data_IF_191969898992
#
_entry.id   IF_191969898992
#
_cell.length_a   1.000
_cell.length_b   1.000
_cell.length_c   1.000
_cell.angle_alpha   90.00
_cell.angle_beta   90.00
_cell.angle_gamma   90.00
#
_symmetry.space_group_name_H-M   'P 1'
#
loop_
_entity.id
_entity.type
_entity.pdbx_description
1 polymer ?
2 non-polymer ?
3 non-polymer ?
4 water ?
#
# COMPACT_ATOMS: atom_id res chain seq x y z
N UNK A 4 11.49 -28.97 3.56
CA UNK A 4 10.40 -27.98 3.89
C UNK A 4 10.03 -27.17 2.64
N UNK A 5 8.78 -27.25 2.13
CA UNK A 5 8.42 -26.62 0.87
C UNK A 5 8.41 -25.09 1.03
N UNK A 6 8.65 -24.36 -0.05
CA UNK A 6 8.54 -22.88 -0.02
C UNK A 6 7.07 -22.50 -0.15
N UNK A 7 6.62 -21.46 0.56
CA UNK A 7 5.22 -21.12 0.51
C UNK A 7 4.81 -20.49 -0.81
N UNK A 8 3.54 -20.71 -1.16
CA UNK A 8 2.88 -20.12 -2.35
C UNK A 8 2.05 -18.90 -1.92
N UNK A 9 1.76 -18.80 -0.63
CA UNK A 9 0.94 -17.72 -0.04
C UNK A 9 1.35 -17.51 1.41
N UNK A 10 1.35 -16.24 1.84
CA UNK A 10 1.59 -15.85 3.24
C UNK A 10 0.45 -14.98 3.70
N UNK A 11 0.37 -14.84 5.00
CA UNK A 11 -0.55 -13.83 5.56
C UNK A 11 0.27 -12.72 6.19
N UNK A 12 -0.28 -11.51 5.98
CA UNK A 12 0.34 -10.25 6.40
C UNK A 12 -0.64 -9.50 7.29
N UNK A 13 -0.25 -9.11 8.48
CA UNK A 13 -0.97 -8.20 9.36
C UNK A 13 -0.45 -6.79 9.13
N UNK A 14 -1.36 -5.86 8.94
CA UNK A 14 -1.08 -4.41 8.88
C UNK A 14 -1.81 -3.75 10.03
N UNK A 15 -1.10 -3.01 10.88
CA UNK A 15 -1.73 -2.19 11.93
C UNK A 15 -1.41 -0.76 11.75
N UNK A 16 -2.33 0.12 12.03
CA UNK A 16 -2.06 1.55 12.11
C UNK A 16 -2.72 2.09 13.36
N UNK A 17 -1.94 2.85 14.15
CA UNK A 17 -2.46 3.44 15.38
C UNK A 17 -1.82 4.78 15.64
N UNK A 18 -2.62 5.81 15.72
CA UNK A 18 -2.16 7.13 16.18
C UNK A 18 -2.33 7.11 17.71
N UNK A 19 -1.21 7.03 18.41
CA UNK A 19 -1.18 6.77 19.87
C UNK A 19 -1.45 8.05 20.68
N UNK A 20 -1.59 9.19 20.05
CA UNK A 20 -1.95 10.42 20.78
C UNK A 20 -0.91 10.80 21.82
N UNK A 21 0.35 10.45 21.59
CA UNK A 21 1.49 10.84 22.46
C UNK A 21 1.28 10.29 23.87
N UNK A 22 0.60 9.14 24.01
CA UNK A 22 0.39 8.47 25.32
C UNK A 22 0.97 7.10 25.22
N UNK A 23 1.53 6.54 26.32
CA UNK A 23 1.88 5.13 26.33
C UNK A 23 0.68 4.23 26.19
N UNK A 24 0.91 3.06 25.61
CA UNK A 24 -0.17 2.11 25.43
C UNK A 24 -0.62 1.50 26.74
N UNK A 25 -1.79 0.87 26.77
CA UNK A 25 -2.19 0.13 27.94
C UNK A 25 -1.38 -1.17 28.02
N UNK A 26 -1.56 -1.92 29.09
CA UNK A 26 -0.70 -3.12 29.31
C UNK A 26 -1.02 -4.25 28.33
N UNK A 27 -2.24 -4.35 27.85
CA UNK A 27 -2.63 -5.43 26.93
C UNK A 27 -3.12 -4.82 25.61
N UNK A 28 -2.47 -5.21 24.51
CA UNK A 28 -2.89 -4.71 23.16
C UNK A 28 -3.13 -5.89 22.24
N UNK A 29 -3.24 -7.10 22.77
CA UNK A 29 -3.41 -8.31 21.94
C UNK A 29 -4.61 -8.27 20.99
N UNK A 30 -5.70 -7.58 21.36
CA UNK A 30 -6.93 -7.51 20.52
C UNK A 30 -6.57 -6.92 19.15
N UNK A 31 -5.59 -6.01 19.11
CA UNK A 31 -5.15 -5.42 17.83
C UNK A 31 -4.62 -6.51 16.90
N UNK A 32 -3.68 -7.31 17.39
CA UNK A 32 -3.00 -8.31 16.55
C UNK A 32 -3.89 -9.52 16.27
N UNK A 33 -4.95 -9.70 17.06
CA UNK A 33 -5.96 -10.75 16.83
C UNK A 33 -7.07 -10.27 15.91
N UNK A 34 -7.08 -9.02 15.43
CA UNK A 34 -8.16 -8.52 14.56
C UNK A 34 -9.52 -8.70 15.26
N UNK A 35 -9.62 -8.25 16.51
CA UNK A 35 -10.84 -8.32 17.34
C UNK A 35 -11.38 -6.90 17.56
N UNK A 36 -12.70 -6.74 17.47
CA UNK A 36 -13.37 -5.49 17.81
C UNK A 36 -14.51 -5.31 16.89
N UNK A 37 -14.51 -4.21 16.16
CA UNK A 37 -15.58 -3.83 15.20
C UNK A 37 -15.09 -4.10 13.78
N UNK A 38 -16.03 -4.26 12.85
CA UNK A 38 -15.74 -4.34 11.45
C UNK A 38 -15.66 -5.76 11.00
N UNK A 39 -14.75 -6.03 10.06
CA UNK A 39 -14.51 -7.38 9.49
C UNK A 39 -13.41 -8.02 10.32
N UNK A 40 -13.82 -8.86 11.29
CA UNK A 40 -12.94 -9.39 12.32
C UNK A 40 -12.54 -10.83 12.00
N UNK A 41 -11.51 -11.25 12.68
CA UNK A 41 -10.91 -12.59 12.45
C UNK A 41 -11.59 -13.62 13.37
N UNK A 42 -11.76 -14.81 12.84
CA UNK A 42 -12.42 -15.91 13.58
C UNK A 42 -11.55 -16.32 14.79
N UNK A 43 -12.24 -16.57 15.90
CA UNK A 43 -11.56 -17.02 17.15
C UNK A 43 -10.72 -18.28 16.91
N UNK A 44 -11.15 -19.14 16.01
CA UNK A 44 -10.43 -20.41 15.78
C UNK A 44 -9.04 -20.19 15.19
N UNK A 45 -8.72 -18.99 14.72
CA UNK A 45 -7.39 -18.65 14.14
C UNK A 45 -6.52 -17.96 15.19
N UNK A 46 -6.95 -17.75 16.41
CA UNK A 46 -6.18 -16.87 17.32
C UNK A 46 -4.73 -17.32 17.53
N UNK A 47 -4.45 -18.61 17.52
CA UNK A 47 -3.09 -19.09 17.82
C UNK A 47 -2.25 -19.18 16.56
N UNK A 48 -2.84 -19.00 15.39
CA UNK A 48 -2.13 -19.14 14.10
C UNK A 48 -1.41 -17.83 13.84
N UNK A 49 -0.08 -17.82 13.81
CA UNK A 49 0.65 -16.58 13.59
C UNK A 49 0.48 -16.16 12.12
N UNK A 50 0.41 -14.84 11.92
CA UNK A 50 0.64 -14.29 10.59
C UNK A 50 2.13 -14.45 10.26
N UNK A 51 2.45 -14.51 8.98
CA UNK A 51 3.85 -14.64 8.52
C UNK A 51 4.62 -13.37 8.81
N UNK A 52 3.99 -12.22 8.56
CA UNK A 52 4.64 -10.89 8.68
C UNK A 52 3.66 -9.97 9.40
N UNK A 53 4.12 -9.21 10.36
CA UNK A 53 3.37 -8.15 11.06
C UNK A 53 4.03 -6.82 10.78
N UNK A 54 3.27 -5.87 10.24
CA UNK A 54 3.74 -4.52 9.95
C UNK A 54 2.94 -3.57 10.77
N UNK A 55 3.63 -2.81 11.63
CA UNK A 55 2.98 -1.98 12.68
C UNK A 55 3.35 -0.52 12.47
N UNK A 56 2.38 0.29 12.02
CA UNK A 56 2.58 1.72 11.83
C UNK A 56 1.99 2.48 12.97
N UNK A 57 2.76 3.36 13.59
CA UNK A 57 2.27 4.27 14.62
C UNK A 57 2.49 5.70 14.19
N UNK A 58 1.65 6.55 14.73
CA UNK A 58 1.80 8.03 14.61
C UNK A 58 1.65 8.60 16.01
N UNK A 59 2.22 9.78 16.25
CA UNK A 59 2.22 10.36 17.61
C UNK A 59 2.69 9.32 18.61
N UNK A 60 3.73 8.56 18.26
CA UNK A 60 4.28 7.49 19.09
C UNK A 60 5.28 8.10 20.06
N UNK A 61 5.00 8.00 21.38
CA UNK A 61 5.90 8.62 22.39
C UNK A 61 7.00 7.69 22.87
N UNK A 62 7.04 6.46 22.45
CA UNK A 62 7.96 5.42 22.98
C UNK A 62 9.27 5.48 22.22
N UNK A 63 10.32 4.97 22.85
CA UNK A 63 11.54 4.67 22.11
C UNK A 63 11.32 3.43 21.22
N UNK A 64 12.18 3.22 20.24
CA UNK A 64 12.13 2.00 19.43
C UNK A 64 12.27 0.78 20.33
N UNK A 65 13.20 0.82 21.31
CA UNK A 65 13.39 -0.33 22.19
C UNK A 65 12.11 -0.62 22.96
N UNK A 66 11.53 0.40 23.54
CA UNK A 66 10.33 0.25 24.38
C UNK A 66 9.19 -0.35 23.55
N UNK A 67 8.97 0.13 22.33
CA UNK A 67 7.86 -0.38 21.51
C UNK A 67 8.12 -1.79 21.00
N UNK A 68 9.35 -2.08 20.57
CA UNK A 68 9.71 -3.43 20.13
C UNK A 68 9.46 -4.44 21.24
N UNK A 69 9.88 -4.10 22.46
CA UNK A 69 9.63 -4.91 23.67
C UNK A 69 8.16 -5.31 23.70
N UNK A 70 7.29 -4.29 23.68
CA UNK A 70 5.84 -4.47 23.82
C UNK A 70 5.28 -5.31 22.69
N UNK A 71 5.71 -5.01 21.47
CA UNK A 71 5.21 -5.76 20.31
C UNK A 71 5.60 -7.23 20.40
N UNK A 72 6.88 -7.49 20.58
CA UNK A 72 7.35 -8.89 20.64
C UNK A 72 6.66 -9.69 21.76
N UNK A 73 6.49 -9.07 22.93
CA UNK A 73 5.78 -9.68 24.08
C UNK A 73 4.35 -10.05 23.66
N UNK A 74 3.63 -9.09 23.07
CA UNK A 74 2.23 -9.29 22.66
C UNK A 74 2.13 -10.49 21.71
N UNK A 75 3.01 -10.57 20.70
CA UNK A 75 2.94 -11.66 19.73
C UNK A 75 3.31 -12.97 20.42
N UNK A 76 4.33 -12.96 21.26
CA UNK A 76 4.74 -14.21 21.95
C UNK A 76 3.60 -14.72 22.82
N UNK A 77 2.88 -13.83 23.48
CA UNK A 77 1.75 -14.24 24.33
C UNK A 77 0.64 -14.86 23.47
N UNK A 78 0.38 -14.30 22.27
CA UNK A 78 -0.72 -14.79 21.39
C UNK A 78 -0.35 -16.16 20.79
N UNK A 79 0.86 -16.28 20.30
CA UNK A 79 1.25 -17.34 19.33
C UNK A 79 2.27 -18.33 19.90
N UNK A 80 2.93 -17.97 20.98
CA UNK A 80 4.07 -18.74 21.58
C UNK A 80 5.25 -18.73 20.63
N UNK A 81 5.32 -17.78 19.69
CA UNK A 81 6.45 -17.63 18.73
C UNK A 81 7.20 -16.36 19.05
N UNK A 82 8.52 -16.43 19.03
CA UNK A 82 9.41 -15.28 19.20
C UNK A 82 9.74 -14.69 17.82
N UNK A 83 9.11 -13.58 17.48
CA UNK A 83 9.24 -12.99 16.14
C UNK A 83 10.60 -12.32 16.00
N UNK A 84 11.10 -12.28 14.79
CA UNK A 84 12.36 -11.61 14.44
C UNK A 84 12.08 -10.23 13.89
N UNK A 85 12.88 -9.27 14.24
CA UNK A 85 12.73 -7.91 13.75
C UNK A 85 13.34 -7.79 12.36
N UNK A 86 12.57 -7.49 11.34
CA UNK A 86 13.04 -7.30 9.96
C UNK A 86 13.57 -5.90 9.81
N UNK A 87 12.81 -4.91 10.29
CA UNK A 87 13.19 -3.51 10.15
C UNK A 87 12.39 -2.64 11.10
N UNK A 88 12.97 -1.54 11.51
CA UNK A 88 12.28 -0.49 12.28
C UNK A 88 12.77 0.85 11.78
N UNK A 89 11.89 1.79 11.54
CA UNK A 89 12.31 3.13 11.08
C UNK A 89 11.38 4.18 11.64
N UNK A 90 11.90 5.25 12.15
CA UNK A 90 11.15 6.31 12.81
C UNK A 90 11.50 7.65 12.18
N UNK A 91 10.52 8.48 11.86
CA UNK A 91 10.71 9.89 11.51
C UNK A 91 9.89 10.65 12.53
N UNK A 92 10.51 11.46 13.37
CA UNK A 92 9.82 12.20 14.43
C UNK A 92 9.05 11.20 15.28
N UNK A 93 7.73 11.29 15.26
CA UNK A 93 6.89 10.37 16.05
C UNK A 93 6.09 9.42 15.15
N UNK A 94 6.53 9.23 13.92
CA UNK A 94 5.95 8.33 12.91
C UNK A 94 6.82 7.12 12.78
N UNK A 95 6.34 5.92 12.97
CA UNK A 95 7.21 4.75 13.05
C UNK A 95 6.61 3.56 12.33
N UNK A 96 7.48 2.75 11.79
CA UNK A 96 7.12 1.46 11.19
C UNK A 96 7.99 0.36 11.78
N UNK A 97 7.37 -0.75 12.17
CA UNK A 97 8.08 -1.96 12.64
C UNK A 97 7.63 -3.10 11.75
N UNK A 98 8.57 -3.91 11.26
CA UNK A 98 8.25 -5.14 10.53
C UNK A 98 8.84 -6.31 11.30
N UNK A 99 7.99 -7.26 11.66
CA UNK A 99 8.34 -8.49 12.36
C UNK A 99 7.97 -9.66 11.51
N UNK A 100 8.73 -10.74 11.57
CA UNK A 100 8.42 -11.95 10.78
C UNK A 100 8.70 -13.20 11.58
N UNK A 101 8.01 -14.29 11.24
CA UNK A 101 8.28 -15.62 11.82
C UNK A 101 9.77 -15.91 11.68
N UNK A 102 10.39 -16.60 12.66
CA UNK A 102 11.80 -16.96 12.50
C UNK A 102 12.13 -17.86 11.31
N UNK A 103 11.20 -18.68 10.88
CA UNK A 103 11.39 -19.57 9.72
C UNK A 103 11.57 -18.75 8.44
N UNK A 104 11.21 -17.46 8.44
CA UNK A 104 11.28 -16.62 7.23
C UNK A 104 12.59 -15.89 7.14
N UNK A 105 13.46 -16.04 8.14
CA UNK A 105 14.62 -15.14 8.24
C UNK A 105 15.51 -15.24 6.99
N UNK A 106 15.66 -16.44 6.45
CA UNK A 106 16.52 -16.71 5.25
C UNK A 106 15.66 -16.71 3.97
N UNK A 107 14.43 -16.18 4.04
CA UNK A 107 13.56 -15.92 2.85
C UNK A 107 13.50 -14.42 2.60
N UNK A 108 13.94 -13.62 3.54
CA UNK A 108 13.80 -12.15 3.48
C UNK A 108 15.15 -11.53 3.17
N UNK A 109 15.25 -10.66 2.20
CA UNK A 109 16.52 -10.01 1.86
C UNK A 109 16.25 -8.62 1.27
N UNK A 110 17.27 -7.88 0.90
CA UNK A 110 17.12 -6.56 0.26
C UNK A 110 16.21 -5.69 1.12
N UNK A 111 16.48 -5.58 2.38
CA UNK A 111 15.66 -4.74 3.27
C UNK A 111 16.07 -3.30 3.07
N UNK A 112 15.10 -2.42 2.78
CA UNK A 112 15.29 -0.96 2.64
C UNK A 112 14.33 -0.20 3.55
N UNK A 113 14.77 0.94 4.05
CA UNK A 113 13.94 1.87 4.82
C UNK A 113 14.14 3.24 4.25
N UNK A 114 13.12 4.08 4.36
CA UNK A 114 13.28 5.50 3.99
C UNK A 114 12.17 6.31 4.66
N UNK A 115 12.24 7.61 4.58
CA UNK A 115 11.18 8.51 5.08
C UNK A 115 11.07 9.69 4.12
N UNK A 116 9.95 10.33 4.15
CA UNK A 116 9.69 11.59 3.45
C UNK A 116 9.09 12.54 4.44
N UNK A 117 9.60 13.77 4.51
CA UNK A 117 9.08 14.89 5.29
C UNK A 117 8.20 15.72 4.40
N UNK A 118 6.91 15.92 4.72
CA UNK A 118 6.05 16.69 3.81
C UNK A 118 6.06 18.17 4.19
N UNK A 119 5.53 19.03 3.32
CA UNK A 119 5.30 20.44 3.72
C UNK A 119 6.54 21.30 3.47
N UNK A 120 6.43 22.58 3.82
CA UNK A 120 7.52 23.62 3.61
C UNK A 120 7.38 24.60 4.77
N UNK A 121 8.51 24.99 5.39
CA UNK A 121 8.61 26.01 6.48
C UNK A 121 7.62 25.67 7.61
N UNK A 122 6.55 26.47 7.78
CA UNK A 122 5.41 26.30 8.76
C UNK A 122 4.97 24.83 8.88
N UNK A 123 4.85 24.15 7.74
CA UNK A 123 4.20 22.81 7.59
C UNK A 123 5.26 21.71 7.48
N UNK A 124 6.57 22.02 7.59
CA UNK A 124 7.62 20.98 7.69
C UNK A 124 7.95 20.82 9.16
N UNK A 125 7.83 19.61 9.70
CA UNK A 125 8.40 19.31 11.02
C UNK A 125 7.67 18.26 11.78
N UNK A 126 6.45 17.87 11.35
CA UNK A 126 5.89 16.68 12.03
C UNK A 126 5.18 15.65 11.15
N UNK A 127 4.76 16.03 9.94
CA UNK A 127 3.99 15.14 9.03
C UNK A 127 4.97 14.50 8.03
N UNK A 128 4.59 13.34 7.52
CA UNK A 128 5.36 12.68 6.49
C UNK A 128 5.11 11.21 6.53
N UNK A 129 6.06 10.44 6.12
CA UNK A 129 5.87 8.99 5.97
C UNK A 129 7.15 8.27 6.23
N UNK A 130 7.06 7.03 6.69
CA UNK A 130 8.19 6.10 6.77
C UNK A 130 7.82 4.89 5.94
N UNK A 131 8.78 4.16 5.45
CA UNK A 131 8.49 2.95 4.72
C UNK A 131 9.56 1.91 4.82
N UNK A 132 9.19 0.71 4.49
CA UNK A 132 10.07 -0.46 4.49
C UNK A 132 9.78 -1.23 3.21
N UNK A 133 10.78 -1.78 2.55
CA UNK A 133 10.61 -2.79 1.50
C UNK A 133 11.58 -3.94 1.68
N UNK A 134 11.22 -5.08 1.13
CA UNK A 134 12.16 -6.21 1.10
C UNK A 134 11.63 -7.19 0.09
N UNK A 135 12.45 -8.20 -0.21
CA UNK A 135 12.06 -9.35 -1.00
C UNK A 135 11.71 -10.47 -0.05
N UNK A 136 10.66 -11.19 -0.33
CA UNK A 136 10.26 -12.43 0.35
C UNK A 136 10.36 -13.48 -0.75
N UNK A 137 11.43 -14.28 -0.75
CA UNK A 137 11.71 -15.20 -1.91
C UNK A 137 11.62 -14.36 -3.21
N UNK A 138 10.76 -14.72 -4.17
CA UNK A 138 10.73 -14.06 -5.47
C UNK A 138 9.79 -12.87 -5.48
N UNK A 139 9.22 -12.46 -4.34
CA UNK A 139 8.13 -11.47 -4.29
C UNK A 139 8.63 -10.23 -3.59
N UNK A 140 8.43 -9.07 -4.19
CA UNK A 140 8.81 -7.77 -3.57
C UNK A 140 7.60 -7.23 -2.81
N UNK A 141 7.86 -6.74 -1.62
CA UNK A 141 6.84 -6.22 -0.67
C UNK A 141 7.25 -4.83 -0.24
N UNK A 142 6.32 -3.87 -0.31
CA UNK A 142 6.52 -2.50 0.18
C UNK A 142 5.45 -2.09 1.14
N UNK A 143 5.83 -1.28 2.13
CA UNK A 143 4.95 -0.86 3.22
C UNK A 143 5.18 0.60 3.50
N UNK A 144 4.14 1.40 3.56
CA UNK A 144 4.24 2.85 3.81
C UNK A 144 3.30 3.18 4.93
N UNK A 145 3.81 3.84 5.95
CA UNK A 145 3.03 4.42 7.06
C UNK A 145 3.11 5.91 6.94
N UNK A 146 2.03 6.59 6.64
CA UNK A 146 2.05 8.05 6.47
C UNK A 146 1.15 8.69 7.50
N UNK A 147 1.54 9.83 8.04
CA UNK A 147 0.75 10.75 8.85
C UNK A 147 0.55 12.01 8.02
N UNK A 148 -0.62 12.18 7.44
CA UNK A 148 -0.89 13.29 6.51
C UNK A 148 -1.44 14.49 7.27
N UNK A 149 -1.53 15.61 6.59
CA UNK A 149 -1.94 16.88 7.18
C UNK A 149 -3.31 16.72 7.80
N UNK A 150 -3.52 17.32 8.98
CA UNK A 150 -4.80 17.29 9.72
C UNK A 150 -5.76 18.37 9.28
N UNK A 151 -7.01 18.26 9.68
CA UNK A 151 -7.99 19.34 9.50
C UNK A 151 -8.98 19.05 8.43
N UNK A 152 -10.27 19.22 8.73
CA UNK A 152 -11.31 18.91 7.73
C UNK A 152 -11.17 19.69 6.43
N UNK A 153 -10.58 20.89 6.50
CA UNK A 153 -10.55 21.86 5.38
C UNK A 153 -9.37 21.56 4.43
N UNK A 154 -8.50 20.61 4.80
CA UNK A 154 -7.19 20.45 4.15
C UNK A 154 -7.09 19.16 3.33
N UNK A 155 -8.18 18.75 2.69
CA UNK A 155 -8.08 17.53 1.86
C UNK A 155 -7.08 17.68 0.69
N UNK A 156 -7.02 18.86 0.09
CA UNK A 156 -6.11 19.05 -1.07
C UNK A 156 -4.66 18.99 -0.59
N UNK A 157 -4.36 19.44 0.63
CA UNK A 157 -3.00 19.29 1.20
C UNK A 157 -2.69 17.81 1.39
N UNK A 158 -3.65 17.04 1.91
CA UNK A 158 -3.42 15.60 2.07
C UNK A 158 -3.11 14.96 0.72
N UNK A 159 -3.83 15.37 -0.31
CA UNK A 159 -3.58 14.80 -1.64
C UNK A 159 -2.16 15.16 -2.13
N UNK A 160 -1.74 16.37 -1.85
CA UNK A 160 -0.36 16.80 -2.21
C UNK A 160 0.65 16.02 -1.39
N UNK A 161 0.35 15.78 -0.10
CA UNK A 161 1.25 14.98 0.76
C UNK A 161 1.44 13.59 0.14
N UNK A 162 0.32 12.97 -0.27
CA UNK A 162 0.36 11.66 -0.93
C UNK A 162 1.30 11.67 -2.13
N UNK A 163 1.17 12.66 -3.02
CA UNK A 163 1.99 12.68 -4.25
C UNK A 163 3.46 12.88 -3.85
N UNK A 164 3.73 13.77 -2.89
CA UNK A 164 5.15 13.93 -2.49
C UNK A 164 5.72 12.63 -1.95
N UNK A 165 4.96 11.92 -1.12
CA UNK A 165 5.46 10.66 -0.53
C UNK A 165 5.72 9.64 -1.65
N UNK A 166 4.74 9.54 -2.54
CA UNK A 166 4.73 8.63 -3.72
C UNK A 166 5.98 8.87 -4.56
N UNK A 167 6.34 10.15 -4.74
CA UNK A 167 7.46 10.55 -5.61
C UNK A 167 8.79 10.33 -4.94
N UNK A 168 8.90 10.64 -3.66
CA UNK A 168 10.22 10.84 -3.04
C UNK A 168 10.61 9.71 -2.12
N UNK A 169 9.71 8.77 -1.79
CA UNK A 169 10.12 7.69 -0.89
C UNK A 169 10.93 6.70 -1.70
N UNK A 170 12.17 6.47 -1.33
CA UNK A 170 13.14 5.68 -2.12
C UNK A 170 13.23 4.26 -1.61
N UNK A 171 12.25 3.43 -1.94
CA UNK A 171 12.24 2.01 -1.54
C UNK A 171 12.38 1.14 -2.75
N UNK A 172 12.64 -0.15 -2.55
CA UNK A 172 12.69 -1.14 -3.62
C UNK A 172 13.88 -0.97 -4.51
N UNK A 173 13.80 -1.56 -5.68
CA UNK A 173 14.99 -1.75 -6.55
C UNK A 173 15.32 -0.44 -7.27
N UNK A 174 16.50 0.11 -6.87
CA UNK A 174 16.93 1.42 -7.45
C UNK A 174 17.14 1.30 -8.96
N UNK A 175 17.31 0.21 -9.55
CA UNK A 175 17.47 0.03 -11.01
C UNK A 175 16.15 0.30 -11.73
N UNK A 176 15.02 0.27 -10.98
CA UNK A 176 13.69 0.57 -11.57
C UNK A 176 13.49 2.07 -11.64
N UNK A 177 14.46 2.76 -12.29
CA UNK A 177 14.60 4.23 -12.13
C UNK A 177 13.41 5.00 -12.65
N UNK A 178 12.67 4.58 -13.70
CA UNK A 178 11.52 5.35 -14.12
C UNK A 178 10.30 5.20 -13.20
N UNK A 179 10.37 4.29 -12.24
CA UNK A 179 9.17 3.84 -11.49
C UNK A 179 9.22 4.37 -10.08
N UNK A 180 8.10 4.86 -9.61
CA UNK A 180 7.90 5.22 -8.19
C UNK A 180 7.45 4.00 -7.39
N UNK A 181 7.22 4.20 -6.09
CA UNK A 181 6.82 3.05 -5.27
C UNK A 181 5.52 2.42 -5.73
N UNK A 182 4.65 3.14 -6.45
CA UNK A 182 3.38 2.51 -6.88
C UNK A 182 3.59 1.48 -7.99
N UNK A 183 4.80 1.29 -8.49
CA UNK A 183 5.10 0.25 -9.47
C UNK A 183 6.24 -0.66 -9.04
N UNK A 184 6.90 -0.43 -7.92
CA UNK A 184 8.12 -1.23 -7.63
C UNK A 184 7.85 -2.56 -6.95
N UNK A 185 6.63 -2.82 -6.46
CA UNK A 185 6.38 -3.98 -5.59
C UNK A 185 5.27 -4.85 -6.12
N UNK A 186 5.44 -6.16 -5.93
CA UNK A 186 4.38 -7.12 -6.21
C UNK A 186 3.14 -6.69 -5.41
N UNK A 187 3.36 -6.41 -4.14
CA UNK A 187 2.32 -5.96 -3.20
C UNK A 187 2.83 -4.72 -2.46
N UNK A 188 2.05 -3.64 -2.51
CA UNK A 188 2.35 -2.41 -1.78
C UNK A 188 1.20 -2.17 -0.82
N UNK A 189 1.47 -1.97 0.45
CA UNK A 189 0.47 -1.62 1.49
C UNK A 189 0.76 -0.21 1.95
N UNK A 190 -0.23 0.66 1.93
CA UNK A 190 -0.12 2.07 2.34
C UNK A 190 -1.18 2.32 3.39
N UNK A 191 -0.76 2.73 4.56
CA UNK A 191 -1.63 2.85 5.72
C UNK A 191 -1.18 4.03 6.55
N UNK A 192 -1.94 4.38 7.56
CA UNK A 192 -1.56 5.45 8.46
C UNK A 192 -2.73 6.25 8.92
N UNK A 193 -2.39 7.33 9.62
CA UNK A 193 -3.35 8.42 9.91
C UNK A 193 -3.39 9.34 8.71
N UNK A 194 -4.19 8.92 7.74
CA UNK A 194 -4.34 9.65 6.48
C UNK A 194 -5.12 10.93 6.70
N UNK A 195 -5.91 11.01 7.77
CA UNK A 195 -6.49 12.28 8.24
C UNK A 195 -7.62 12.79 7.35
N UNK A 196 -8.17 11.99 6.46
CA UNK A 196 -9.37 12.41 5.73
C UNK A 196 -10.61 12.30 6.62
N UNK A 197 -11.51 13.26 6.45
CA UNK A 197 -12.62 13.44 7.40
C UNK A 197 -13.95 13.16 6.70
N UNK A 198 -14.97 13.05 7.53
CA UNK A 198 -16.39 12.97 7.07
C UNK A 198 -16.82 14.42 6.90
N UNK A 199 -17.06 14.85 5.67
CA UNK A 199 -17.29 16.28 5.36
C UNK A 199 -18.80 16.55 5.40
N UNK A 200 -19.30 16.77 6.62
CA UNK A 200 -20.69 17.14 6.88
C UNK A 200 -20.61 18.41 7.69
N UNK A 201 -21.70 19.22 7.72
CA UNK A 201 -21.64 20.46 8.47
C UNK A 201 -21.41 20.20 9.97
N UNK A 202 -20.71 21.10 10.65
CA UNK A 202 -20.29 20.91 12.07
C UNK A 202 -21.52 20.84 12.98
N UNK A 203 -22.63 21.46 12.58
CA UNK A 203 -23.90 21.46 13.34
C UNK A 203 -24.69 20.16 13.13
N UNK A 204 -24.19 19.24 12.28
CA UNK A 204 -24.68 17.85 12.20
C UNK A 204 -23.92 16.93 13.18
N UNK A 205 -23.07 17.42 14.09
CA UNK A 205 -22.22 16.56 14.93
C UNK A 205 -23.08 15.56 15.69
N UNK A 206 -24.13 16.01 16.34
CA UNK A 206 -24.87 15.10 17.21
C UNK A 206 -25.64 14.12 16.33
N UNK A 207 -26.13 14.55 15.18
CA UNK A 207 -26.78 13.61 14.23
C UNK A 207 -25.78 12.53 13.83
N UNK A 208 -24.53 12.92 13.54
CA UNK A 208 -23.49 11.91 13.16
C UNK A 208 -23.28 10.90 14.30
N UNK A 209 -23.20 11.39 15.53
CA UNK A 209 -23.02 10.53 16.71
C UNK A 209 -24.17 9.52 16.82
N UNK A 210 -25.40 9.96 16.61
CA UNK A 210 -26.58 9.07 16.74
C UNK A 210 -26.55 8.02 15.60
N UNK A 211 -26.10 8.38 14.38
CA UNK A 211 -25.92 7.39 13.30
C UNK A 211 -24.90 6.32 13.73
N UNK A 212 -23.78 6.77 14.32
CA UNK A 212 -22.72 5.84 14.75
C UNK A 212 -23.29 4.89 15.81
N UNK A 213 -24.06 5.39 16.76
CA UNK A 213 -24.68 4.54 17.81
C UNK A 213 -25.63 3.49 17.23
N UNK A 214 -26.27 3.81 16.12
CA UNK A 214 -27.17 2.90 15.40
C UNK A 214 -26.44 2.00 14.42
N UNK A 215 -25.09 2.12 14.38
CA UNK A 215 -24.24 1.40 13.40
C UNK A 215 -24.74 1.60 11.98
N UNK A 216 -25.15 2.82 11.66
CA UNK A 216 -25.64 3.19 10.33
C UNK A 216 -24.60 4.08 9.71
N UNK A 217 -23.65 3.50 8.99
CA UNK A 217 -22.47 4.24 8.49
C UNK A 217 -22.68 4.76 7.08
N UNK A 218 -23.74 4.40 6.35
CA UNK A 218 -23.80 4.66 4.89
C UNK A 218 -23.81 6.16 4.62
N UNK A 219 -24.58 6.96 5.34
CA UNK A 219 -24.68 8.40 5.04
C UNK A 219 -23.43 9.12 5.52
N UNK A 220 -22.64 8.46 6.38
CA UNK A 220 -21.33 9.05 6.75
C UNK A 220 -20.26 8.70 5.70
N UNK A 221 -20.19 7.43 5.29
CA UNK A 221 -19.16 6.99 4.32
C UNK A 221 -19.35 7.70 3.00
N UNK A 222 -20.58 8.06 2.62
CA UNK A 222 -20.82 8.78 1.35
C UNK A 222 -20.23 10.18 1.43
N UNK A 223 -19.81 10.66 2.61
CA UNK A 223 -19.14 11.98 2.73
C UNK A 223 -17.68 11.82 3.18
N UNK A 224 -17.17 10.60 3.28
CA UNK A 224 -15.75 10.43 3.64
C UNK A 224 -14.90 10.98 2.51
N UNK A 225 -13.97 11.88 2.90
CA UNK A 225 -13.15 12.57 1.90
C UNK A 225 -12.25 11.60 1.16
N UNK A 226 -11.72 10.57 1.79
CA UNK A 226 -10.82 9.66 1.07
C UNK A 226 -11.63 8.89 0.00
N UNK A 227 -12.79 8.36 0.31
CA UNK A 227 -13.61 7.68 -0.70
C UNK A 227 -14.02 8.65 -1.80
N UNK A 228 -14.40 9.88 -1.49
CA UNK A 228 -14.85 10.79 -2.56
C UNK A 228 -13.66 11.22 -3.37
N UNK A 229 -12.53 11.57 -2.78
CA UNK A 229 -11.34 11.95 -3.54
C UNK A 229 -10.87 10.80 -4.43
N UNK A 230 -10.90 9.57 -3.92
CA UNK A 230 -10.53 8.39 -4.74
C UNK A 230 -11.50 8.27 -5.92
N UNK A 231 -12.81 8.42 -5.70
CA UNK A 231 -13.81 8.25 -6.77
C UNK A 231 -13.60 9.31 -7.86
N UNK A 232 -13.10 10.49 -7.49
CA UNK A 232 -12.83 11.57 -8.45
C UNK A 232 -11.40 11.49 -8.98
N UNK A 233 -10.67 10.42 -8.64
CA UNK A 233 -9.32 10.17 -9.15
C UNK A 233 -8.38 11.31 -8.75
N UNK A 234 -8.51 11.83 -7.54
CA UNK A 234 -7.62 12.91 -7.04
C UNK A 234 -6.48 12.33 -6.19
N UNK A 235 -6.56 11.07 -5.73
CA UNK A 235 -5.59 10.49 -4.81
C UNK A 235 -5.71 8.97 -4.85
N UNK A 236 -4.66 8.27 -4.54
CA UNK A 236 -4.67 6.82 -4.40
C UNK A 236 -5.25 6.15 -5.65
N UNK A 237 -4.92 6.66 -6.81
CA UNK A 237 -5.35 6.02 -8.05
C UNK A 237 -4.80 4.61 -8.09
N UNK A 238 -5.64 3.64 -8.42
CA UNK A 238 -5.30 2.21 -8.63
C UNK A 238 -4.96 1.51 -7.34
N UNK A 239 -5.35 2.09 -6.21
CA UNK A 239 -5.30 1.37 -4.90
C UNK A 239 -6.66 0.82 -4.56
N UNK A 240 -6.67 -0.18 -3.70
CA UNK A 240 -7.90 -0.84 -3.17
C UNK A 240 -8.04 -0.54 -1.68
N UNK A 241 -9.26 -0.56 -1.18
CA UNK A 241 -9.54 -0.51 0.26
C UNK A 241 -10.71 -1.45 0.49
N UNK A 242 -10.65 -2.24 1.56
CA UNK A 242 -11.79 -3.09 1.98
C UNK A 242 -12.94 -2.19 2.45
N UNK A 243 -14.18 -2.63 2.28
CA UNK A 243 -15.33 -1.88 2.76
C UNK A 243 -15.17 -1.64 4.25
N UNK A 244 -15.51 -0.43 4.69
CA UNK A 244 -15.47 -0.03 6.11
C UNK A 244 -16.78 -0.39 6.80
N UNK A 245 -16.69 -1.18 7.83
CA UNK A 245 -17.89 -1.67 8.56
C UNK A 245 -17.70 -1.47 10.04
N UNK A 246 -16.78 -0.59 10.45
CA UNK A 246 -16.44 -0.23 11.85
C UNK A 246 -16.73 1.26 12.02
N UNK A 247 -16.97 1.67 13.26
CA UNK A 247 -17.25 3.08 13.56
C UNK A 247 -16.03 3.94 13.27
N UNK A 248 -16.26 5.23 13.03
CA UNK A 248 -15.12 6.16 12.96
C UNK A 248 -14.14 5.98 14.11
N UNK A 249 -12.83 6.07 13.81
CA UNK A 249 -11.79 5.76 14.80
C UNK A 249 -11.23 7.01 15.48
N UNK A 250 -11.79 8.16 15.16
CA UNK A 250 -11.34 9.46 15.69
C UNK A 250 -12.60 10.31 15.78
N UNK A 251 -12.70 11.29 16.70
CA UNK A 251 -11.81 11.60 17.80
C UNK A 251 -12.53 11.23 19.09
N UNK A 252 -11.97 10.33 19.87
CA UNK A 252 -12.56 9.82 21.12
C UNK A 252 -12.01 10.57 22.33
N UNK A 253 -12.85 10.70 23.35
CA UNK A 253 -12.35 10.99 24.71
C UNK A 253 -11.50 9.82 25.14
N UNK A 254 -10.36 10.08 25.73
CA UNK A 254 -9.48 8.98 26.21
C UNK A 254 -10.10 8.22 27.38
N UNK A 255 -9.74 6.97 27.55
CA UNK A 255 -10.01 6.05 28.68
C UNK A 255 -11.42 5.44 28.58
N UNK A 256 -12.22 5.86 27.61
CA UNK A 256 -13.48 5.18 27.26
C UNK A 256 -13.57 5.07 25.74
N UNK A 257 -14.53 4.36 25.16
CA UNK A 257 -14.90 4.61 23.74
C UNK A 257 -16.34 5.08 23.65
N UNK A 258 -16.89 5.58 24.75
CA UNK A 258 -18.34 5.91 24.80
C UNK A 258 -18.60 7.30 24.24
N UNK A 259 -17.57 8.13 24.05
CA UNK A 259 -17.76 9.55 23.70
C UNK A 259 -16.81 9.93 22.58
N UNK A 260 -17.38 10.54 21.58
CA UNK A 260 -16.64 11.29 20.57
C UNK A 260 -16.46 12.72 21.05
N UNK A 261 -15.25 13.24 21.01
CA UNK A 261 -14.91 14.61 21.44
C UNK A 261 -14.68 15.43 20.19
N UNK A 262 -15.69 16.10 19.69
CA UNK A 262 -15.66 16.79 18.40
C UNK A 262 -15.59 18.32 18.49
N UNK A 263 -15.93 18.89 19.65
CA UNK A 263 -16.13 20.36 19.80
C UNK A 263 -14.78 21.07 19.69
N UNK A 264 -14.81 22.32 19.19
CA UNK A 264 -13.59 23.13 19.06
C UNK A 264 -13.10 23.54 20.46
N UNK A 265 -11.80 23.48 20.63
CA UNK A 265 -11.10 23.79 21.91
C UNK A 265 -9.79 24.52 21.58
N UNK A 266 -9.22 25.30 22.54
CA UNK A 266 -7.89 25.89 22.27
C UNK A 266 -6.88 24.79 21.85
N UNK A 267 -6.96 23.62 22.49
CA UNK A 267 -6.06 22.47 22.22
C UNK A 267 -6.19 22.00 20.76
N UNK A 268 -7.32 22.23 20.11
CA UNK A 268 -7.46 21.83 18.68
C UNK A 268 -7.26 23.00 17.75
N UNK A 269 -6.74 24.14 18.21
CA UNK A 269 -6.67 25.30 17.32
C UNK A 269 -8.04 25.84 16.96
N UNK A 270 -9.02 25.65 17.84
CA UNK A 270 -10.40 26.06 17.61
C UNK A 270 -10.97 25.39 16.35
N UNK A 271 -10.58 24.12 16.14
CA UNK A 271 -11.07 23.27 15.04
C UNK A 271 -12.06 22.24 15.58
N UNK A 272 -13.13 21.98 14.83
CA UNK A 272 -14.00 20.85 15.09
C UNK A 272 -13.33 19.60 14.51
N UNK A 273 -13.51 18.52 15.23
CA UNK A 273 -13.10 17.17 14.78
C UNK A 273 -14.33 16.26 14.75
N UNK A 274 -15.16 16.41 13.75
CA UNK A 274 -16.33 15.52 13.59
C UNK A 274 -15.77 14.11 13.47
N UNK A 275 -16.52 13.12 13.98
CA UNK A 275 -16.10 11.71 13.88
C UNK A 275 -15.75 11.31 12.46
N UNK A 276 -14.58 10.71 12.30
CA UNK A 276 -13.97 10.47 11.00
C UNK A 276 -13.21 9.15 10.97
N UNK A 277 -13.06 8.61 9.78
CA UNK A 277 -12.20 7.44 9.52
C UNK A 277 -10.81 7.92 9.12
N UNK A 278 -10.11 8.47 10.12
CA UNK A 278 -8.74 8.96 9.83
C UNK A 278 -7.75 7.87 9.48
N UNK A 279 -7.97 6.67 10.00
CA UNK A 279 -6.95 5.61 10.16
C UNK A 279 -7.25 4.48 9.20
N UNK A 280 -6.42 4.25 8.19
CA UNK A 280 -6.84 3.49 6.99
C UNK A 280 -5.74 2.55 6.56
N UNK A 281 -6.11 1.53 5.80
CA UNK A 281 -5.17 0.62 5.12
C UNK A 281 -5.65 0.45 3.70
N UNK A 282 -4.77 0.69 2.77
CA UNK A 282 -5.01 0.52 1.33
C UNK A 282 -3.89 -0.32 0.74
N UNK A 283 -4.12 -0.92 -0.40
CA UNK A 283 -3.07 -1.72 -1.06
C UNK A 283 -3.18 -1.64 -2.56
N UNK A 284 -2.09 -2.02 -3.18
CA UNK A 284 -2.02 -2.11 -4.65
C UNK A 284 -1.12 -3.25 -4.95
N UNK A 285 -1.59 -4.24 -5.68
CA UNK A 285 -0.80 -5.41 -6.08
C UNK A 285 -0.74 -5.46 -7.60
N UNK A 286 0.31 -6.04 -8.14
CA UNK A 286 0.40 -6.23 -9.61
C UNK A 286 -0.80 -7.02 -10.10
N UNK A 287 -1.14 -6.80 -11.39
CA UNK A 287 -2.28 -7.47 -11.98
C UNK A 287 -2.21 -9.00 -11.84
N UNK A 288 -3.34 -9.60 -11.49
CA UNK A 288 -3.57 -11.06 -11.45
C UNK A 288 -2.66 -11.72 -10.43
N UNK A 289 -2.21 -10.98 -9.41
CA UNK A 289 -1.55 -11.63 -8.26
C UNK A 289 -2.62 -11.80 -7.19
N UNK A 290 -2.62 -12.91 -6.51
CA UNK A 290 -3.57 -13.20 -5.42
C UNK A 290 -3.32 -12.21 -4.28
N UNK A 291 -4.35 -11.53 -3.86
CA UNK A 291 -4.36 -10.70 -2.63
C UNK A 291 -5.79 -10.64 -2.17
N UNK A 292 -6.04 -11.03 -0.96
CA UNK A 292 -7.40 -11.07 -0.40
C UNK A 292 -7.35 -10.50 1.00
N UNK A 293 -8.14 -9.46 1.24
CA UNK A 293 -8.30 -8.91 2.60
C UNK A 293 -9.15 -9.83 3.45
N UNK A 294 -8.58 -10.30 4.56
CA UNK A 294 -9.22 -11.26 5.50
C UNK A 294 -9.89 -10.53 6.66
N UNK A 295 -9.44 -9.32 7.00
CA UNK A 295 -9.95 -8.58 8.16
C UNK A 295 -9.70 -7.09 7.89
N UNK A 296 -10.58 -6.24 8.40
CA UNK A 296 -10.40 -4.78 8.33
C UNK A 296 -11.31 -4.19 9.37
N UNK A 297 -10.75 -3.70 10.46
CA UNK A 297 -11.57 -3.26 11.60
C UNK A 297 -10.80 -2.47 12.60
N UNK A 298 -11.43 -2.18 13.72
CA UNK A 298 -10.83 -1.34 14.77
C UNK A 298 -10.98 -2.06 16.10
N UNK A 299 -10.08 -1.83 17.04
CA UNK A 299 -10.23 -2.41 18.37
C UNK A 299 -11.20 -1.53 19.14
N UNK A 300 -11.79 -2.17 20.15
CA UNK A 300 -12.77 -1.52 21.04
C UNK A 300 -12.21 -1.36 22.46
N UNK A 301 -11.10 -2.01 22.80
CA UNK A 301 -10.64 -2.12 24.20
C UNK A 301 -9.29 -1.45 24.42
N UNK A 302 -8.77 -0.66 23.46
CA UNK A 302 -7.48 0.05 23.61
C UNK A 302 -7.84 1.53 23.57
N UNK A 303 -7.75 2.22 24.72
CA UNK A 303 -8.44 3.52 24.94
C UNK A 303 -7.49 4.63 25.40
N UNK A 304 -6.18 4.42 25.30
CA UNK A 304 -5.19 5.42 25.79
C UNK A 304 -5.08 6.61 24.84
N UNK A 305 -5.47 6.45 23.57
CA UNK A 305 -5.38 7.50 22.56
C UNK A 305 -6.77 8.04 22.22
N UNK A 306 -6.81 9.19 21.58
CA UNK A 306 -8.02 9.72 20.96
C UNK A 306 -8.32 9.01 19.63
N UNK A 307 -7.45 8.16 19.11
CA UNK A 307 -7.77 7.23 18.01
C UNK A 307 -7.84 5.81 18.51
N UNK A 308 -8.67 4.98 17.89
CA UNK A 308 -8.60 3.52 18.04
C UNK A 308 -7.65 2.94 17.03
N UNK A 309 -6.89 1.91 17.41
CA UNK A 309 -6.11 1.15 16.45
C UNK A 309 -6.96 0.54 15.34
N UNK A 310 -6.38 0.41 14.17
CA UNK A 310 -7.00 -0.24 13.04
C UNK A 310 -6.14 -1.41 12.62
N UNK A 311 -6.76 -2.53 12.27
CA UNK A 311 -6.09 -3.72 11.76
C UNK A 311 -6.62 -4.06 10.39
N UNK A 312 -5.75 -4.63 9.59
CA UNK A 312 -6.14 -5.32 8.36
C UNK A 312 -5.23 -6.50 8.17
N UNK A 313 -5.78 -7.57 7.66
CA UNK A 313 -4.95 -8.75 7.31
C UNK A 313 -5.23 -9.21 5.91
N UNK A 314 -4.21 -9.81 5.31
CA UNK A 314 -4.22 -10.18 3.89
C UNK A 314 -3.60 -11.55 3.70
N UNK A 315 -4.16 -12.30 2.76
CA UNK A 315 -3.52 -13.50 2.18
C UNK A 315 -2.93 -13.06 0.84
N UNK A 316 -1.59 -13.15 0.68
CA UNK A 316 -0.85 -12.58 -0.44
C UNK A 316 -0.06 -13.69 -1.14
N UNK A 317 -0.21 -13.76 -2.45
CA UNK A 317 0.54 -14.73 -3.25
C UNK A 317 1.99 -14.36 -3.28
N UNK A 318 2.85 -15.39 -3.16
CA UNK A 318 4.31 -15.26 -3.24
C UNK A 318 4.84 -16.33 -4.17
N UNK A 319 6.03 -16.10 -4.68
CA UNK A 319 6.70 -17.03 -5.59
C UNK A 319 8.05 -17.37 -5.01
N UNK A 320 8.61 -18.47 -5.51
CA UNK A 320 9.90 -19.04 -5.04
C UNK A 320 11.05 -18.27 -5.69
N UNK A 321 12.28 -18.50 -5.19
CA UNK A 321 13.53 -18.01 -5.79
C UNK A 321 13.99 -19.06 -6.82
N UNK A 322 13.47 -18.99 -8.04
CA UNK A 322 13.65 -19.97 -9.12
C UNK A 322 15.12 -20.04 -9.60
N UNK A 323 15.64 -21.27 -9.66
CA UNK A 323 16.92 -21.63 -10.33
C UNK A 323 16.60 -22.66 -11.43
N UNK A 324 17.18 -22.47 -12.61
CA UNK A 324 17.21 -23.52 -13.66
C UNK A 324 18.68 -23.84 -14.00
N UNK A 325 18.85 -24.81 -14.90
CA UNK A 325 20.16 -25.20 -15.48
C UNK A 325 20.73 -23.97 -16.21
N UNK A 326 19.86 -23.10 -16.74
CA UNK A 326 20.21 -21.87 -17.50
C UNK A 326 20.17 -20.65 -16.55
N UNK A 327 19.10 -19.85 -16.56
CA UNK A 327 19.02 -18.66 -15.67
C UNK A 327 18.86 -19.09 -14.20
N UNK A 328 19.30 -18.30 -13.20
CA UNK A 328 20.05 -17.03 -13.41
C UNK A 328 21.50 -17.09 -13.94
N UNK A 329 21.89 -16.07 -14.71
CA UNK A 329 23.26 -15.89 -15.24
C UNK A 329 23.39 -16.28 -16.69
N UNK A 330 22.27 -16.53 -17.33
CA UNK A 330 22.17 -16.71 -18.80
C UNK A 330 20.68 -16.57 -19.15
N UNK A 331 20.35 -16.52 -20.44
CA UNK A 331 18.95 -16.59 -20.96
C UNK A 331 18.53 -18.07 -21.06
N UNK A 332 17.27 -18.31 -21.42
CA UNK A 332 16.70 -19.65 -21.69
C UNK A 332 16.06 -19.58 -23.07
N UNK A 333 16.87 -19.78 -24.11
CA UNK A 333 16.50 -19.52 -25.53
C UNK A 333 15.09 -20.07 -25.81
N UNK A 334 14.58 -20.99 -24.99
CA UNK A 334 13.23 -21.58 -25.19
C UNK A 334 12.15 -20.53 -24.89
N UNK A 335 12.50 -19.43 -24.21
CA UNK A 335 11.55 -18.37 -23.77
C UNK A 335 11.61 -17.11 -24.61
N UNK A 336 10.46 -16.47 -24.86
CA UNK A 336 10.42 -15.15 -25.51
C UNK A 336 9.08 -14.44 -25.22
N UNK A 337 9.18 -13.12 -25.19
CA UNK A 337 7.99 -12.23 -25.09
C UNK A 337 8.00 -11.26 -26.28
N UNK A 338 6.92 -11.31 -27.05
CA UNK A 338 6.72 -10.44 -28.23
C UNK A 338 5.52 -9.54 -27.94
N UNK A 339 5.70 -8.24 -28.20
CA UNK A 339 4.59 -7.25 -28.32
C UNK A 339 4.24 -7.04 -29.80
N UNK A 340 2.95 -7.10 -30.13
CA UNK A 340 2.43 -6.90 -31.49
C UNK A 340 1.51 -5.69 -31.44
N UNK A 341 1.57 -4.80 -32.43
CA UNK A 341 0.47 -3.82 -32.69
C UNK A 341 0.26 -3.00 -31.40
N UNK A 342 1.35 -2.58 -30.78
CA UNK A 342 1.21 -1.82 -29.52
C UNK A 342 1.15 -0.33 -29.84
N UNK A 343 0.37 0.36 -29.04
CA UNK A 343 0.43 1.83 -29.07
C UNK A 343 0.13 2.41 -27.69
N UNK A 344 0.75 3.55 -27.47
CA UNK A 344 0.52 4.35 -26.25
C UNK A 344 -0.38 5.51 -26.65
N UNK A 345 -1.35 5.84 -25.82
CA UNK A 345 -2.18 7.05 -25.94
C UNK A 345 -1.78 7.95 -24.78
N UNK A 346 -1.28 9.15 -25.06
CA UNK A 346 -0.77 10.04 -23.99
C UNK A 346 -1.58 11.32 -23.95
N UNK A 347 -1.84 11.81 -22.75
CA UNK A 347 -2.51 13.10 -22.50
C UNK A 347 -1.59 14.31 -22.72
N UNK A 348 -0.31 14.14 -22.91
CA UNK A 348 0.65 15.27 -23.14
C UNK A 348 0.34 16.14 -24.36
N UNK A 349 0.73 17.40 -24.26
CA UNK A 349 0.65 18.36 -25.39
C UNK A 349 1.98 18.37 -26.16
N UNK A 350 3.04 17.80 -25.58
CA UNK A 350 4.41 17.86 -26.16
C UNK A 350 4.41 17.12 -27.50
N UNK A 351 5.45 17.30 -28.32
CA UNK A 351 5.55 16.62 -29.64
C UNK A 351 6.94 15.97 -29.82
N UNK A 352 7.71 15.72 -28.75
CA UNK A 352 8.94 14.88 -28.78
C UNK A 352 8.61 13.50 -29.39
N UNK A 353 9.61 12.78 -29.88
CA UNK A 353 9.51 11.34 -30.11
C UNK A 353 9.59 10.63 -28.74
N UNK A 354 9.05 9.42 -28.70
CA UNK A 354 9.04 8.59 -27.46
C UNK A 354 9.58 7.20 -27.76
N UNK A 355 10.21 6.61 -26.75
CA UNK A 355 10.65 5.21 -26.75
C UNK A 355 10.16 4.54 -25.49
N UNK A 356 10.19 3.22 -25.51
CA UNK A 356 9.76 2.42 -24.33
C UNK A 356 10.96 1.87 -23.62
N UNK A 357 10.83 1.64 -22.32
CA UNK A 357 11.69 0.72 -21.55
C UNK A 357 10.84 -0.37 -20.93
N UNK A 358 11.34 -1.60 -21.06
CA UNK A 358 10.72 -2.79 -20.46
C UNK A 358 11.62 -3.24 -19.30
N UNK A 359 11.09 -3.26 -18.08
CA UNK A 359 11.82 -3.68 -16.87
C UNK A 359 11.12 -4.88 -16.25
N UNK A 360 11.91 -5.85 -15.91
CA UNK A 360 11.36 -7.02 -15.20
C UNK A 360 12.50 -7.84 -14.63
N UNK A 361 12.26 -8.42 -13.45
CA UNK A 361 13.17 -9.41 -12.80
C UNK A 361 13.40 -10.61 -13.72
N UNK A 362 12.50 -10.88 -14.67
CA UNK A 362 12.68 -12.03 -15.58
C UNK A 362 13.66 -11.71 -16.71
N UNK A 363 14.17 -10.48 -16.81
CA UNK A 363 15.19 -10.05 -17.80
C UNK A 363 16.52 -9.82 -17.09
N UNK A 364 17.62 -10.00 -17.81
CA UNK A 364 18.96 -9.76 -17.22
C UNK A 364 19.15 -8.28 -16.92
N UNK A 365 18.56 -7.43 -17.76
CA UNK A 365 18.54 -5.97 -17.61
C UNK A 365 17.43 -5.39 -18.48
N UNK A 366 17.12 -4.12 -18.23
CA UNK A 366 15.97 -3.50 -18.93
C UNK A 366 16.29 -3.39 -20.41
N UNK A 367 15.23 -3.28 -21.19
CA UNK A 367 15.31 -3.24 -22.68
C UNK A 367 14.69 -1.94 -23.16
N UNK A 368 15.41 -1.24 -24.03
CA UNK A 368 15.02 0.08 -24.60
C UNK A 368 14.60 -0.11 -26.06
N UNK A 369 13.35 0.22 -26.40
CA UNK A 369 12.80 0.10 -27.75
C UNK A 369 13.37 1.20 -28.66
N UNK A 370 13.11 1.03 -29.95
CA UNK A 370 13.20 2.11 -30.97
C UNK A 370 12.14 3.16 -30.64
N UNK A 371 12.28 4.34 -31.23
CA UNK A 371 11.24 5.39 -31.14
C UNK A 371 9.98 4.93 -31.85
N UNK A 372 8.84 5.30 -31.32
CA UNK A 372 7.55 5.03 -31.95
C UNK A 372 7.22 6.10 -33.00
N UNK A 373 6.12 5.88 -33.71
CA UNK A 373 5.60 6.80 -34.76
C UNK A 373 4.42 7.58 -34.17
N UNK A 374 4.59 8.90 -34.03
CA UNK A 374 3.54 9.78 -33.49
C UNK A 374 2.43 10.02 -34.52
N UNK A 375 1.18 9.88 -34.12
CA UNK A 375 0.00 10.33 -34.90
C UNK A 375 -0.86 11.19 -33.96
N UNK A 376 -1.71 12.03 -34.51
CA UNK A 376 -2.78 12.79 -33.80
C UNK A 376 -4.02 11.88 -33.68
N UNK A 377 -4.53 11.68 -32.45
CA UNK A 377 -5.82 11.02 -32.17
C UNK A 377 -7.00 11.93 -32.51
N UNK A 378 -8.19 11.34 -32.72
CA UNK A 378 -9.42 12.03 -33.20
C UNK A 378 -9.84 13.13 -32.20
N UNK A 379 -9.68 12.89 -30.89
CA UNK A 379 -10.19 13.79 -29.80
C UNK A 379 -9.02 14.59 -29.19
N UNK A 380 -7.95 14.87 -29.96
CA UNK A 380 -6.85 15.79 -29.56
C UNK A 380 -5.57 15.10 -29.07
N UNK A 381 -5.59 13.79 -28.79
CA UNK A 381 -4.54 13.06 -27.99
C UNK A 381 -3.28 12.79 -28.81
N UNK A 382 -2.20 12.40 -28.14
CA UNK A 382 -1.04 11.85 -28.86
C UNK A 382 -1.13 10.32 -28.84
N UNK A 383 -1.06 9.70 -30.03
CA UNK A 383 -0.96 8.24 -30.19
C UNK A 383 0.43 7.95 -30.67
N UNK A 384 1.14 7.10 -29.95
CA UNK A 384 2.51 6.69 -30.32
C UNK A 384 2.42 5.23 -30.75
N UNK A 385 2.70 4.92 -32.01
CA UNK A 385 2.54 3.55 -32.56
C UNK A 385 3.90 2.88 -32.58
N UNK A 386 4.00 1.62 -32.17
CA UNK A 386 5.30 0.89 -32.17
C UNK A 386 5.35 -0.22 -33.22
N UNK A 387 4.19 -0.56 -33.73
CA UNK A 387 4.02 -1.54 -34.81
C UNK A 387 4.41 -2.93 -34.33
N UNK A 388 5.27 -3.58 -35.10
CA UNK A 388 5.87 -4.91 -34.83
C UNK A 388 7.37 -4.64 -34.69
N UNK A 389 7.70 -3.40 -34.29
CA UNK A 389 9.09 -2.88 -34.19
C UNK A 389 9.68 -3.21 -32.80
N UNK A 390 8.87 -3.62 -31.81
CA UNK A 390 9.36 -3.73 -30.40
C UNK A 390 10.35 -4.88 -30.25
N UNK A 391 11.43 -4.74 -29.44
CA UNK A 391 12.45 -5.78 -29.32
C UNK A 391 11.82 -7.06 -28.73
N UNK A 392 12.22 -8.23 -29.18
CA UNK A 392 11.74 -9.51 -28.58
C UNK A 392 12.44 -9.67 -27.23
N UNK A 393 11.72 -9.87 -26.12
CA UNK A 393 12.36 -9.93 -24.78
C UNK A 393 12.74 -11.38 -24.50
N UNK A 394 13.90 -11.54 -23.90
CA UNK A 394 14.56 -12.85 -23.69
C UNK A 394 14.65 -13.08 -22.20
N UNK A 395 13.65 -13.80 -21.63
CA UNK A 395 13.66 -14.09 -20.21
C UNK A 395 14.77 -15.07 -19.86
N UNK A 396 15.21 -14.99 -18.62
CA UNK A 396 16.36 -15.72 -18.02
C UNK A 396 15.95 -17.18 -17.78
N UNK A 397 14.67 -17.39 -17.62
CA UNK A 397 14.08 -18.73 -17.35
C UNK A 397 12.84 -18.91 -18.22
N UNK A 398 12.68 -20.07 -18.84
CA UNK A 398 11.59 -20.31 -19.83
C UNK A 398 10.47 -21.16 -19.23
N UNK A 399 10.71 -21.76 -18.07
CA UNK A 399 9.74 -22.66 -17.42
C UNK A 399 8.44 -21.87 -17.24
N UNK A 400 7.28 -22.36 -17.73
CA UNK A 400 6.02 -21.62 -17.60
C UNK A 400 5.61 -21.47 -16.13
N UNK A 401 5.97 -22.38 -15.24
CA UNK A 401 5.66 -22.22 -13.79
C UNK A 401 6.34 -20.97 -13.20
N UNK A 402 7.40 -20.54 -13.82
CA UNK A 402 8.10 -19.28 -13.41
C UNK A 402 7.48 -18.17 -14.26
N UNK A 403 7.51 -18.29 -15.59
CA UNK A 403 7.34 -17.09 -16.46
C UNK A 403 5.91 -16.58 -16.37
N UNK A 404 4.92 -17.44 -16.24
CA UNK A 404 3.51 -16.98 -16.23
C UNK A 404 3.25 -16.17 -14.94
N UNK A 405 4.08 -16.31 -13.92
CA UNK A 405 3.91 -15.51 -12.68
C UNK A 405 4.64 -14.18 -12.73
N UNK A 406 5.26 -13.80 -13.82
CA UNK A 406 6.07 -12.56 -13.87
C UNK A 406 5.25 -11.41 -14.43
N UNK A 407 5.88 -10.23 -14.37
CA UNK A 407 5.28 -8.96 -14.81
C UNK A 407 6.32 -8.12 -15.52
N UNK A 408 5.86 -7.38 -16.54
CA UNK A 408 6.70 -6.44 -17.29
C UNK A 408 6.23 -5.02 -16.94
N UNK A 409 7.11 -4.24 -16.35
CA UNK A 409 6.90 -2.80 -16.16
C UNK A 409 7.28 -2.10 -17.45
N UNK A 410 6.48 -1.14 -17.85
CA UNK A 410 6.70 -0.31 -19.07
C UNK A 410 6.75 1.15 -18.69
N UNK A 411 7.77 1.83 -19.18
CA UNK A 411 7.89 3.30 -19.12
C UNK A 411 7.97 3.82 -20.55
N UNK A 412 7.19 4.84 -20.84
CA UNK A 412 7.31 5.58 -22.12
C UNK A 412 8.07 6.86 -21.82
N UNK A 413 9.20 7.04 -22.51
CA UNK A 413 10.16 8.12 -22.21
C UNK A 413 10.31 9.03 -23.44
N UNK A 414 10.47 10.31 -23.16
CA UNK A 414 10.82 11.32 -24.20
C UNK A 414 12.24 11.09 -24.72
N UNK A 415 12.40 11.09 -26.04
CA UNK A 415 13.74 11.01 -26.68
C UNK A 415 14.55 12.27 -26.36
N UNK A 416 13.90 13.41 -26.18
CA UNK A 416 14.56 14.73 -26.00
C UNK A 416 15.09 14.85 -24.57
N UNK A 417 14.35 14.35 -23.57
CA UNK A 417 14.70 14.60 -22.14
C UNK A 417 15.03 13.30 -21.40
N UNK A 418 14.67 12.14 -21.97
CA UNK A 418 14.75 10.82 -21.31
C UNK A 418 13.92 10.78 -20.02
N UNK A 419 13.02 11.58 -19.90
CA UNK A 419 12.13 11.57 -18.72
C UNK A 419 10.91 10.69 -19.04
N UNK A 420 10.39 9.96 -18.04
CA UNK A 420 9.18 9.13 -18.22
C UNK A 420 7.95 10.00 -18.24
N UNK A 421 7.11 9.78 -19.23
CA UNK A 421 5.79 10.41 -19.31
C UNK A 421 4.69 9.46 -18.83
N UNK A 422 5.01 8.18 -18.56
CA UNK A 422 3.98 7.26 -18.08
C UNK A 422 4.61 5.90 -17.79
N UNK A 423 4.07 5.29 -16.77
CA UNK A 423 4.48 3.98 -16.25
C UNK A 423 3.28 3.09 -16.09
N UNK A 424 3.44 1.82 -16.39
CA UNK A 424 2.40 0.81 -16.18
C UNK A 424 2.99 -0.58 -16.06
N UNK A 425 2.11 -1.58 -15.97
CA UNK A 425 2.55 -2.95 -15.68
C UNK A 425 1.66 -3.92 -16.43
N UNK A 426 2.26 -4.92 -17.03
CA UNK A 426 1.57 -6.01 -17.77
C UNK A 426 1.86 -7.35 -17.09
N UNK A 427 0.82 -8.07 -16.73
CA UNK A 427 0.97 -9.46 -16.21
C UNK A 427 1.26 -10.44 -17.38
N UNK A 428 2.11 -11.41 -17.10
CA UNK A 428 2.34 -12.57 -18.03
C UNK A 428 1.45 -13.77 -17.66
N UNK A 429 0.49 -13.60 -16.76
CA UNK A 429 -0.44 -14.68 -16.35
C UNK A 429 -1.52 -14.86 -17.43
N UNK A 430 -1.11 -15.30 -18.63
CA UNK A 430 -1.97 -15.29 -19.82
C UNK A 430 -2.91 -16.48 -19.89
N UNK A 431 -3.98 -16.34 -20.65
CA UNK A 431 -4.95 -17.42 -20.94
C UNK A 431 -4.33 -18.52 -21.81
N UNK A 432 -3.26 -18.24 -22.52
CA UNK A 432 -2.66 -19.15 -23.53
C UNK A 432 -1.24 -18.70 -23.79
N UNK A 433 -0.35 -19.63 -24.18
CA UNK A 433 0.98 -19.33 -24.74
C UNK A 433 0.96 -19.53 -26.28
N UNK A 434 1.96 -18.97 -26.94
CA UNK A 434 2.13 -19.12 -28.41
C UNK A 434 0.86 -18.59 -29.10
N UNK A 435 0.18 -17.62 -28.50
CA UNK A 435 -1.14 -17.12 -28.96
C UNK A 435 -1.14 -15.59 -28.81
N UNK A 436 -1.58 -14.84 -29.82
CA UNK A 436 -1.68 -13.37 -29.71
C UNK A 436 -2.86 -13.07 -28.81
N UNK A 437 -2.60 -12.27 -27.76
CA UNK A 437 -3.64 -11.95 -26.76
C UNK A 437 -3.59 -10.46 -26.47
N UNK A 438 -4.76 -9.85 -26.24
CA UNK A 438 -4.80 -8.43 -25.87
C UNK A 438 -4.10 -8.19 -24.52
N UNK A 439 -3.37 -7.09 -24.48
CA UNK A 439 -2.78 -6.55 -23.22
C UNK A 439 -3.17 -5.09 -23.08
N UNK A 440 -3.14 -4.61 -21.85
CA UNK A 440 -3.56 -3.23 -21.52
C UNK A 440 -2.95 -2.87 -20.17
N UNK A 441 -2.49 -1.62 -20.05
CA UNK A 441 -2.27 -0.99 -18.73
C UNK A 441 -2.60 0.48 -18.85
N UNK A 442 -3.18 1.07 -17.81
CA UNK A 442 -3.14 2.53 -17.71
C UNK A 442 -1.68 2.96 -17.49
N UNK A 443 -1.38 4.18 -17.85
CA UNK A 443 -0.07 4.79 -17.61
C UNK A 443 -0.26 5.93 -16.63
N UNK A 444 0.63 5.99 -15.64
CA UNK A 444 0.64 7.09 -14.68
C UNK A 444 2.02 7.72 -14.64
N UNK A 445 2.06 8.94 -14.13
CA UNK A 445 3.35 9.61 -13.80
C UNK A 445 3.09 10.42 -12.57
N UNK A 446 3.99 10.29 -11.59
CA UNK A 446 3.77 10.87 -10.24
C UNK A 446 2.41 10.41 -9.72
N UNK A 447 2.01 9.18 -10.05
CA UNK A 447 0.75 8.56 -9.56
C UNK A 447 -0.51 9.10 -10.17
N UNK A 448 -0.45 10.06 -11.11
CA UNK A 448 -1.63 10.54 -11.82
C UNK A 448 -1.69 9.99 -13.24
N UNK A 449 -2.91 9.82 -13.71
CA UNK A 449 -3.14 9.23 -15.05
C UNK A 449 -2.55 10.10 -16.14
N UNK A 450 -1.75 9.54 -17.02
CA UNK A 450 -1.14 10.27 -18.15
C UNK A 450 -1.45 9.62 -19.50
N UNK A 451 -2.10 8.48 -19.51
CA UNK A 451 -2.28 7.76 -20.78
C UNK A 451 -2.62 6.32 -20.58
N UNK A 452 -2.45 5.57 -21.65
CA UNK A 452 -2.72 4.13 -21.72
C UNK A 452 -1.75 3.46 -22.66
N UNK A 453 -1.54 2.18 -22.45
CA UNK A 453 -0.72 1.36 -23.37
C UNK A 453 -1.49 0.06 -23.64
N UNK A 454 -1.66 -0.25 -24.92
CA UNK A 454 -2.46 -1.45 -25.30
C UNK A 454 -1.90 -2.04 -26.57
N UNK A 455 -2.18 -3.32 -26.73
CA UNK A 455 -1.66 -4.03 -27.90
C UNK A 455 -1.91 -5.49 -27.69
N UNK A 456 -1.03 -6.27 -28.29
CA UNK A 456 -1.08 -7.74 -28.10
C UNK A 456 0.28 -8.25 -27.67
N UNK A 457 0.22 -9.39 -27.02
CA UNK A 457 1.40 -10.12 -26.53
C UNK A 457 1.34 -11.53 -27.12
N UNK A 458 2.54 -12.13 -27.22
CA UNK A 458 2.71 -13.55 -27.62
C UNK A 458 3.84 -14.08 -26.74
N UNK A 459 3.57 -14.97 -25.87
CA UNK A 459 4.53 -15.52 -24.90
C UNK A 459 4.87 -16.97 -25.26
N UNK A 460 6.17 -17.23 -25.43
CA UNK A 460 6.75 -18.58 -25.63
C UNK A 460 7.38 -19.03 -24.31
N UNK A 461 6.93 -20.17 -23.78
CA UNK A 461 7.56 -20.82 -22.63
C UNK A 461 8.16 -22.13 -23.14
N UNK A 462 8.87 -22.83 -22.29
CA UNK A 462 9.39 -24.19 -22.63
C UNK A 462 8.23 -25.18 -22.81
N UNK A 463 7.00 -24.89 -22.41
CA UNK A 463 5.91 -25.87 -22.64
C UNK A 463 5.04 -25.50 -23.86
X LIG B 1 -13.96 1.72 -7.44
X LIG B 1 -14.28 3.68 -6.44
X LIG B 1 -15.28 3.57 -5.51
X LIG B 1 -15.01 4.49 -4.51
X LIG B 1 -13.85 5.15 -4.86
X LIG B 1 -14.24 0.71 -8.55
X LIG B 1 -11.43 1.50 -7.90
X LIG B 1 -12.56 1.51 -6.86
X LIG B 1 -14.19 2.82 -7.72
X LIG B 1 -13.20 0.70 -9.67
X LIG B 1 -11.57 -0.90 -8.67
X LIG B 1 -10.74 0.86 -10.21
X LIG B 1 -13.42 4.64 -6.03
X LIG B 1 -11.66 0.47 -9.15
X LIG C 1 6.23 -11.99 -8.00
X LIG C 1 6.05 -12.95 -6.88
X LIG C 1 4.76 -12.11 -8.89
X LIG C 1 7.22 -12.76 -9.23
X LIG D 1 9.15 -7.01 -11.46
X LIG D 1 9.73 -8.02 -12.39
X LIG D 1 10.46 -5.83 -11.19
X LIG D 1 8.21 -5.99 -12.47
X LIG E 1 -1.33 -0.33 -13.62
X LIG E 1 0.04 -0.32 -12.92
X LIG E 1 -2.56 -0.09 -12.36
X LIG E 1 -1.62 -2.02 -14.05
#
# INVERSE_FOLDING_TARGET
SMEQPEPDMITIFIGTWNMGNAPPPKKITSWFLSKGQGKTRDDSADYIPHDIYVIGTQEDPLSEKEWLEILKHSLQEITSVTFKTVAIHTLWNIRIVVLAKPEHENRISHICTDNVKTGIANTLGNKGAVGVSFMFNGTSLGFVNSHLTSGSEKKLRRNQNYMNILRFLALGDKKLSPFNITHRFTHLFWFGDLNYRVDLPTWEAETIIQKIKQQQYADLLSHDQLLTERREQKVFLHFEEEEITFAPTYRFERLTRDKYAYTKQKATGMKYNLPSWCDRVLWKSYPLVHVVCQSYGSTSDIMTSDHSPVFATFEAGVTSQFVSKNGPGTVDSQGQIEFLRCYATLKTKSQTKFYLEFHSSCLESFVKSQEGENEEGSEGELVVKFGETLPKLKPIISDPEYLLDQHILISIKSSDSDESYGEGCIALRLEATETQLPIYTPLTHHGELTGHFQGEIKLQTSQ
O3D N1 C4 C5 C6 C7 C8 C1 C2 C3 C9 O1 O2 O3 S1
DMS S O C1 C2
DMS S O C1 C2
DMS S O C1 C2
#
